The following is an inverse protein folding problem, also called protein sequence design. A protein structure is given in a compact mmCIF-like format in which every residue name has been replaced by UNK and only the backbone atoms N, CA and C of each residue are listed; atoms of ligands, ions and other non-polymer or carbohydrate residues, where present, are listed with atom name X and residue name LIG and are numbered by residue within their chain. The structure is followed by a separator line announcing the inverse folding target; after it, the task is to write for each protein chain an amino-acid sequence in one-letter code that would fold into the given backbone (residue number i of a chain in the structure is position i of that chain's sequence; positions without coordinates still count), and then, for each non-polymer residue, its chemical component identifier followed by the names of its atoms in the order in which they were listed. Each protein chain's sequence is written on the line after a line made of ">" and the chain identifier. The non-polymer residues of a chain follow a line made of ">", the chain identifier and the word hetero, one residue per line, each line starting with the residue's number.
data_IF_786480208060
#
_entry.id   IF_786480208060
#
_cell.length_a   1.000
_cell.length_b   1.000
_cell.length_c   1.000
_cell.angle_alpha   90.00
_cell.angle_beta   90.00
_cell.angle_gamma   90.00
#
_symmetry.space_group_name_H-M   'P 1'
#
loop_
_entity.id
_entity.type
_entity.pdbx_description
1 polymer ?
#
# COMPACT_ATOMS: atom_id res chain seq x y z
N UNK A 1 21.79 -89.03 -1.41
CA UNK A 1 20.65 -88.25 -1.24
C UNK A 1 21.33 -87.00 -1.20
N UNK A 2 20.35 -85.80 -1.77
CA UNK A 2 21.10 -84.49 -1.46
C UNK A 2 19.91 -83.79 -0.91
N UNK A 3 19.71 -83.21 0.60
CA UNK A 3 18.45 -82.38 0.88
C UNK A 3 18.82 -81.12 0.42
N UNK A 4 18.38 -80.61 -0.63
CA UNK A 4 17.92 -78.62 -0.87
C UNK A 4 17.59 -77.93 0.09
N UNK A 5 18.29 -77.41 0.69
CA UNK A 5 17.53 -76.41 1.88
C UNK A 5 17.00 -74.94 0.72
N UNK A 6 15.78 -74.81 0.94
CA UNK A 6 14.96 -73.53 0.36
C UNK A 6 15.38 -72.15 1.39
N UNK A 7 16.04 -71.40 1.54
CA UNK A 7 16.09 -69.66 2.27
C UNK A 7 15.08 -68.78 1.93
N UNK A 8 14.21 -68.86 2.48
CA UNK A 8 13.13 -67.64 2.51
C UNK A 8 13.71 -66.77 3.17
N UNK A 9 14.01 -65.87 1.96
CA UNK A 9 14.53 -64.40 2.88
C UNK A 9 13.53 -63.28 2.71
N UNK A 10 13.00 -63.31 4.15
CA UNK A 10 11.94 -61.55 4.02
C UNK A 10 11.99 -60.44 4.14
N UNK A 11 11.68 -60.18 2.59
CA UNK A 11 12.03 -58.74 2.63
C UNK A 11 11.65 -57.87 3.08
N UNK A 12 11.77 -57.15 4.92
CA UNK A 12 10.62 -56.04 5.25
C UNK A 12 11.10 -54.87 4.86
N UNK A 13 10.02 -54.38 4.01
CA UNK A 13 9.55 -53.59 3.34
C UNK A 13 9.30 -52.48 4.07
N UNK A 14 10.38 -51.44 4.81
CA UNK A 14 10.28 -50.59 5.89
C UNK A 14 9.87 -49.17 5.09
N UNK A 15 8.38 -49.08 5.28
CA UNK A 15 7.40 -47.96 4.83
C UNK A 15 7.83 -46.92 5.69
N UNK A 16 9.21 -46.17 5.70
CA UNK A 16 9.27 -44.44 6.02
C UNK A 16 8.03 -44.21 5.39
N UNK A 17 7.42 -43.47 6.19
CA UNK A 17 6.35 -42.29 6.36
C UNK A 17 6.94 -41.30 6.42
N UNK A 18 7.75 -40.87 5.45
CA UNK A 18 8.14 -39.16 5.23
C UNK A 18 6.31 -38.39 5.55
N UNK A 19 6.29 -38.05 7.06
CA UNK A 19 5.86 -37.23 7.83
C UNK A 19 6.07 -35.97 7.29
N UNK A 20 5.75 -35.07 6.01
CA UNK A 20 6.67 -33.96 5.45
C UNK A 20 5.88 -32.93 6.77
N UNK A 21 6.43 -32.79 7.67
CA UNK A 21 6.21 -31.68 8.39
C UNK A 21 5.74 -30.42 7.22
N UNK A 22 5.14 -29.64 7.35
CA UNK A 22 4.63 -28.33 6.84
C UNK A 22 5.54 -27.90 7.57
N UNK A 23 6.34 -27.02 6.88
CA UNK A 23 6.91 -25.85 7.23
C UNK A 23 6.09 -24.99 7.75
N UNK A 24 5.80 -24.34 9.22
CA UNK A 24 5.07 -23.27 9.48
C UNK A 24 5.16 -21.76 8.54
N UNK A 25 4.06 -21.77 7.39
CA UNK A 25 4.16 -20.73 6.68
C UNK A 25 4.25 -19.50 7.13
N UNK A 26 5.57 -18.72 7.00
CA UNK A 26 5.78 -17.41 7.81
C UNK A 26 4.48 -16.48 6.49
N UNK A 27 4.29 -15.68 7.17
CA UNK A 27 3.13 -14.52 6.62
C UNK A 27 3.19 -13.34 6.83
N UNK A 28 4.70 -12.96 7.36
CA UNK A 28 4.83 -11.16 7.95
C UNK A 28 4.32 -10.80 6.81
N UNK A 29 4.08 -9.36 7.47
CA UNK A 29 3.84 -8.28 6.47
C UNK A 29 3.94 -6.94 6.46
N UNK A 30 4.14 -6.14 5.73
CA UNK A 30 4.31 -4.41 6.43
C UNK A 30 3.10 -3.48 5.53
N UNK A 31 2.73 -2.54 6.83
CA UNK A 31 1.98 -1.37 5.97
C UNK A 31 2.99 -0.03 5.81
N UNK A 32 3.20 0.04 4.44
CA UNK A 32 3.70 0.47 3.98
C UNK A 32 3.55 2.02 3.43
N UNK A 33 3.24 3.36 4.40
CA UNK A 33 2.27 4.45 3.93
C UNK A 33 2.77 5.70 4.68
N UNK A 34 3.86 6.24 3.46
CA UNK A 34 4.43 7.52 3.64
C UNK A 34 3.77 8.23 3.93
N UNK A 35 4.07 9.07 4.66
CA UNK A 35 2.93 10.75 5.25
C UNK A 35 2.13 10.36 6.17
N UNK A 36 1.76 8.89 6.45
CA UNK A 36 0.80 8.87 7.53
C UNK A 36 1.11 9.26 8.76
N UNK A 37 0.13 9.15 9.94
CA UNK A 37 0.55 9.49 11.42
C UNK A 37 0.61 8.70 12.01
N UNK A 38 1.55 8.74 13.15
CA UNK A 38 1.77 7.49 13.99
C UNK A 38 3.35 7.45 13.51
N UNK A 39 3.96 6.48 14.84
CA UNK A 39 5.45 5.49 15.00
C UNK A 39 5.06 4.15 14.66
N UNK A 40 5.80 3.60 14.19
CA UNK A 40 6.01 1.74 14.64
C UNK A 40 5.44 1.63 15.80
N UNK A 41 6.02 2.11 17.16
CA UNK A 41 5.32 1.93 18.35
C UNK A 41 4.36 2.07 18.35
N UNK A 42 3.64 3.00 17.93
CA UNK A 42 1.80 3.54 18.33
C UNK A 42 1.48 2.76 17.32
N UNK A 43 1.79 2.31 16.34
CA UNK A 43 0.83 1.39 15.41
C UNK A 43 1.36 -0.27 15.46
N UNK A 44 2.16 -0.52 16.84
CA UNK A 44 2.23 -2.03 16.84
C UNK A 44 0.82 -2.36 17.52
N UNK A 45 0.52 -2.13 18.16
CA UNK A 45 -0.82 -2.61 18.32
C UNK A 45 -2.28 -3.18 17.82
N UNK A 46 -2.36 -2.62 16.73
CA UNK A 46 -2.83 -2.40 15.65
C UNK A 46 -2.64 -3.53 14.64
N UNK A 47 -1.16 -3.53 14.26
CA UNK A 47 -0.63 -4.61 13.52
C UNK A 47 -0.88 -5.90 14.25
N UNK A 48 -0.05 -5.82 15.58
CA UNK A 48 -0.74 -7.23 16.65
C UNK A 48 -2.23 -7.66 16.00
N UNK A 49 -3.00 -7.05 16.26
CA UNK A 49 -4.15 -7.35 16.46
C UNK A 49 -4.95 -7.63 15.36
N UNK A 50 -3.99 -7.24 13.92
CA UNK A 50 -4.04 -7.36 12.76
C UNK A 50 -3.93 -8.65 11.96
N UNK A 51 -2.54 -8.93 12.76
CA UNK A 51 -1.83 -10.36 12.63
C UNK A 51 -2.39 -11.53 13.04
N UNK A 52 -2.98 -11.18 14.80
CA UNK A 52 -3.81 -12.23 14.85
C UNK A 52 -5.43 -12.56 14.45
N UNK A 53 -6.07 -11.45 14.11
CA UNK A 53 -6.93 -11.26 13.48
C UNK A 53 -6.94 -12.58 12.05
N UNK A 54 -5.62 -12.37 11.14
CA UNK A 54 -4.91 -13.21 10.03
C UNK A 54 -4.84 -14.48 10.42
N UNK A 55 -4.19 -14.70 11.58
CA UNK A 55 -4.11 -16.13 11.65
C UNK A 55 -4.92 -17.04 11.87
N UNK A 56 -5.71 -16.28 12.76
CA UNK A 56 -7.07 -17.20 13.21
C UNK A 56 -7.72 -17.56 12.08
N UNK A 57 -8.21 -16.84 11.00
CA UNK A 57 -8.42 -16.77 9.50
C UNK A 57 -7.36 -18.05 8.74
N UNK A 58 -6.39 -17.68 8.97
CA UNK A 58 -5.35 -19.14 8.06
C UNK A 58 -5.51 -20.11 8.08
N UNK A 59 -5.56 -20.29 9.61
CA UNK A 59 -5.06 -21.62 10.38
C UNK A 59 -3.94 -21.16 11.10
N UNK A 60 -3.67 -22.40 12.04
CA UNK A 60 -2.89 -22.20 13.01
C UNK A 60 -1.62 -22.72 12.45
N UNK A 61 -1.32 -23.34 11.36
CA UNK A 61 0.13 -23.52 10.76
C UNK A 61 0.71 -22.39 10.38
N UNK A 62 0.33 -21.15 10.27
CA UNK A 62 1.14 -20.15 9.98
C UNK A 62 1.65 -19.10 11.14
N UNK A 63 2.31 -17.94 11.01
CA UNK A 63 3.22 -17.26 11.91
C UNK A 63 2.51 -15.64 11.09
N UNK A 64 2.15 -14.85 11.98
CA UNK A 64 1.94 -13.59 11.16
C UNK A 64 2.32 -12.54 11.73
N UNK A 65 3.44 -11.71 11.85
CA UNK A 65 4.18 -10.39 11.89
C UNK A 65 3.80 -9.15 11.52
N UNK A 66 3.36 -8.19 11.99
CA UNK A 66 3.10 -6.98 11.05
C UNK A 66 4.32 -5.74 11.29
N UNK A 67 4.44 -4.95 10.56
CA UNK A 67 5.30 -3.92 10.71
C UNK A 67 4.79 -2.76 10.21
N UNK A 68 4.72 -1.88 10.68
CA UNK A 68 4.16 -0.16 10.07
C UNK A 68 5.56 0.80 9.92
N UNK A 69 5.19 1.30 8.51
CA UNK A 69 6.70 2.51 8.07
C UNK A 69 5.84 3.56 7.69
N UNK A 70 5.59 4.60 8.24
CA UNK A 70 4.94 6.02 7.88
C UNK A 70 6.79 6.64 7.16
N UNK A 71 7.57 6.67 6.95
CA UNK A 71 8.78 6.93 6.46
C UNK A 71 9.15 5.93 5.09
N UNK A 72 10.00 6.73 4.05
CA UNK A 72 10.27 6.14 2.89
C UNK A 72 11.60 5.62 3.23
N UNK A 73 12.38 5.75 3.09
CA UNK A 73 13.91 5.07 3.30
C UNK A 73 13.70 4.10 4.39
N UNK A 74 13.13 3.85 5.71
CA UNK A 74 13.07 2.60 6.47
C UNK A 74 12.42 1.68 5.84
N UNK A 75 11.83 1.95 5.07
CA UNK A 75 11.03 0.97 4.72
C UNK A 75 11.45 0.51 3.12
N UNK A 76 12.31 1.10 2.68
CA UNK A 76 12.86 0.58 1.62
C UNK A 76 14.27 -0.08 1.72
N UNK A 77 14.86 0.18 3.38
CA UNK A 77 15.83 -0.82 3.69
C UNK A 77 15.79 -1.94 4.47
N UNK A 78 14.12 -1.97 4.73
CA UNK A 78 13.42 -3.14 5.27
C UNK A 78 13.68 -4.20 4.07
N UNK A 79 12.65 -3.62 3.11
CA UNK A 79 12.20 -4.41 2.15
C UNK A 79 13.14 -5.12 1.13
N UNK A 80 14.72 -4.09 0.86
CA UNK A 80 15.89 -4.70 0.59
C UNK A 80 16.61 -5.48 1.59
N UNK A 81 16.58 -5.48 3.03
CA UNK A 81 17.38 -6.84 3.80
C UNK A 81 16.52 -7.82 3.88
N UNK A 82 15.03 -7.83 4.05
CA UNK A 82 14.49 -9.07 4.94
C UNK A 82 12.87 -8.23 4.18
N UNK A 83 12.41 -8.87 2.99
CA UNK A 83 11.46 -8.24 2.63
C UNK A 83 9.93 -9.73 3.12
N UNK A 84 8.89 -8.56 3.57
CA UNK A 84 7.67 -9.74 4.01
C UNK A 84 7.15 -10.21 3.07
N UNK A 85 6.62 -11.60 3.38
CA UNK A 85 5.54 -12.41 2.09
C UNK A 85 4.74 -11.37 1.66
N UNK A 86 4.02 -10.44 2.08
CA UNK A 86 3.05 -9.43 1.96
C UNK A 86 3.13 -7.87 2.13
N UNK A 87 2.22 -7.07 2.23
CA UNK A 87 2.01 -5.73 2.83
C UNK A 87 0.84 -4.69 1.80
N UNK A 88 0.38 -3.75 2.82
CA UNK A 88 0.01 -2.89 1.92
C UNK A 88 0.45 -1.52 1.92
N UNK A 89 0.70 -1.37 0.45
CA UNK A 89 1.61 0.09 -0.04
C UNK A 89 0.63 1.23 -0.44
N UNK A 90 1.47 2.02 -0.09
CA UNK A 90 0.45 3.56 -0.93
C UNK A 90 1.16 3.41 -2.79
N UNK A 91 -0.01 4.21 -3.12
CA UNK A 91 -0.04 3.60 -5.00
C UNK A 91 1.18 4.39 -5.12
N UNK A 92 1.87 5.50 -4.62
CA UNK A 92 3.46 6.29 -4.92
C UNK A 92 4.44 4.97 -4.66
N UNK A 93 4.50 4.65 -3.61
CA UNK A 93 5.52 3.64 -3.45
C UNK A 93 5.29 2.40 -4.25
N UNK A 94 3.94 1.50 -4.69
CA UNK A 94 4.22 0.56 -5.72
C UNK A 94 4.39 1.03 -7.12
N UNK A 95 3.68 2.17 -7.49
CA UNK A 95 4.21 2.97 -8.45
C UNK A 95 5.59 3.16 -9.02
N UNK A 96 6.34 4.01 -8.31
CA UNK A 96 7.60 3.55 -8.06
C UNK A 96 8.60 2.42 -7.81
N UNK A 97 8.29 1.20 -7.10
CA UNK A 97 8.85 0.68 -7.03
C UNK A 97 8.55 -0.55 -6.87
N UNK A 98 7.41 -1.25 -7.90
CA UNK A 98 7.03 -2.86 -7.94
C UNK A 98 7.55 -3.81 -8.64
N UNK A 99 8.02 -2.95 -9.51
CA UNK A 99 9.55 -3.70 -10.80
C UNK A 99 10.42 -3.85 -9.45
N UNK A 100 11.32 -3.34 -8.77
CA UNK A 100 11.91 -3.42 -7.90
C UNK A 100 11.95 -4.84 -6.94
N UNK A 101 10.98 -5.10 -6.29
CA UNK A 101 10.71 -5.42 -5.12
C UNK A 101 9.64 -6.42 -5.96
N UNK A 102 9.66 -6.59 -6.83
CA UNK A 102 8.61 -7.87 -7.67
C UNK A 102 7.29 -7.90 -6.51
N UNK A 103 6.48 -7.09 -6.98
CA UNK A 103 4.89 -6.69 -6.16
C UNK A 103 4.55 -6.98 -6.76
N UNK A 104 3.37 -8.35 -6.71
CA UNK A 104 2.12 -8.78 -7.34
C UNK A 104 1.24 -8.21 -6.33
N UNK A 105 0.21 -7.51 -7.34
CA UNK A 105 -1.11 -6.84 -6.42
C UNK A 105 -2.34 -8.35 -6.19
N UNK A 106 -2.81 -8.50 -4.90
CA UNK A 106 -4.03 -9.43 -4.50
C UNK A 106 -5.45 -9.01 -4.00
N UNK A 107 -5.16 -7.97 -3.60
CA UNK A 107 -6.43 -6.89 -2.94
C UNK A 107 -6.22 -5.33 -3.53
N UNK A 108 -7.07 -4.63 -2.88
CA UNK A 108 -7.02 -3.41 -2.81
C UNK A 108 -7.92 -2.66 -2.05
N UNK A 109 -7.21 -1.43 -0.74
CA UNK A 109 -8.11 -1.01 0.47
C UNK A 109 -9.20 -0.28 0.02
N UNK A 110 -10.10 -0.17 0.34
CA UNK A 110 -11.35 0.86 0.04
C UNK A 110 -11.72 1.59 1.09
N UNK A 111 -10.99 2.75 1.35
CA UNK A 111 -11.01 3.69 2.31
C UNK A 111 -12.14 4.81 1.72
N UNK A 112 -13.29 5.28 2.32
CA UNK A 112 -14.36 5.88 2.71
C UNK A 112 -15.26 5.10 1.62
N UNK A 113 -15.28 3.49 1.10
CA UNK A 113 -15.48 3.04 0.76
C UNK A 113 -15.52 2.83 -0.77
N UNK A 114 -14.59 3.38 -1.27
CA UNK A 114 -14.29 4.26 -2.54
C UNK A 114 -13.29 2.74 -3.12
N UNK A 115 -13.75 2.75 -4.57
CA UNK A 115 -12.96 1.84 -5.33
C UNK A 115 -11.73 2.73 -6.11
N UNK A 116 -11.56 3.85 -6.78
CA UNK A 116 -11.16 4.60 -7.00
C UNK A 116 -10.38 5.91 -6.18
N UNK A 117 -9.30 6.59 -6.00
CA UNK A 117 -9.12 7.66 -5.46
C UNK A 117 -8.99 8.51 -6.79
N UNK A 118 -8.71 10.01 -6.18
CA UNK A 118 -8.46 11.00 -6.96
C UNK A 118 -7.96 11.89 -6.23
N UNK A 119 -6.58 12.74 -6.90
CA UNK A 119 -5.79 13.38 -5.96
C UNK A 119 -6.15 15.00 -6.36
N UNK A 120 -6.43 16.20 -5.43
CA UNK A 120 -6.44 17.36 -5.91
C UNK A 120 -5.59 18.24 -5.36
N UNK A 121 -5.05 18.94 -6.51
CA UNK A 121 -4.15 20.03 -6.06
C UNK A 121 -5.01 21.77 -5.41
N UNK A 122 -5.08 21.89 -4.24
CA UNK A 122 -5.85 22.85 -3.93
C UNK A 122 -4.26 24.03 -3.41
N UNK A 123 -4.92 25.35 -3.71
CA UNK A 123 -4.34 26.42 -3.82
C UNK A 123 -5.41 27.55 -2.94
N UNK A 124 -4.67 28.67 -2.66
CA UNK A 124 -5.75 30.03 -2.03
C UNK A 124 -6.25 30.20 -3.33
N UNK A 125 -7.37 30.36 -2.91
CA UNK A 125 -9.04 31.22 -3.33
C UNK A 125 -8.47 32.18 -4.62
N UNK A 126 -7.60 32.89 -4.38
CA UNK A 126 -7.07 34.03 -5.57
C UNK A 126 -5.60 34.33 -6.14
N UNK A 127 -4.98 32.55 -6.02
CA UNK A 127 -4.18 32.21 -6.81
C UNK A 127 -4.62 32.04 -8.65
N UNK A 128 -3.90 32.10 -9.15
CA UNK A 128 -4.32 32.37 -10.79
C UNK A 128 -5.38 31.24 -11.29
N UNK A 129 -5.75 31.14 -12.08
CA UNK A 129 -6.55 30.00 -12.99
C UNK A 129 -5.79 28.46 -13.57
N UNK A 130 -4.81 28.74 -13.37
CA UNK A 130 -3.63 27.75 -13.71
C UNK A 130 -2.74 26.92 -12.84
N UNK A 131 -2.77 25.86 -12.73
CA UNK A 131 -1.85 25.03 -11.47
C UNK A 131 -0.34 25.66 -12.55
N UNK A 132 -0.38 25.55 -13.47
CA UNK A 132 0.89 25.98 -14.23
C UNK A 132 1.69 27.17 -13.75
N UNK A 133 1.13 28.39 -13.30
CA UNK A 133 0.90 29.59 -13.03
C UNK A 133 1.50 29.62 -11.36
N UNK A 134 1.59 28.49 -10.47
CA UNK A 134 1.94 27.97 -9.32
C UNK A 134 3.23 27.94 -9.08
N UNK A 135 4.39 28.57 -7.80
CA UNK A 135 5.60 28.59 -7.97
C UNK A 135 5.71 28.40 -6.42
N UNK A 136 6.61 27.65 -5.87
CA UNK A 136 7.10 27.67 -4.52
C UNK A 136 7.25 25.87 -4.12
N UNK A 137 6.59 25.71 -2.54
CA UNK A 137 6.04 24.34 -2.33
C UNK A 137 4.78 23.85 -2.31
N UNK A 138 4.60 22.77 -2.52
CA UNK A 138 3.44 22.09 -2.67
C UNK A 138 3.37 20.76 -1.46
N UNK A 139 2.39 20.32 -0.60
CA UNK A 139 2.69 19.52 0.14
C UNK A 139 1.54 18.89 -0.30
N UNK A 140 1.78 17.22 0.49
CA UNK A 140 1.21 16.08 0.50
C UNK A 140 1.68 15.18 1.16
N UNK A 141 0.62 13.92 1.58
CA UNK A 141 1.12 12.87 2.43
C UNK A 141 1.89 11.78 1.42
N UNK A 142 1.14 12.24 0.09
CA UNK A 142 1.55 11.29 -0.69
C UNK A 142 2.86 11.94 -1.61
N UNK A 143 3.38 12.75 -1.34
CA UNK A 143 4.45 13.09 -2.44
C UNK A 143 5.34 12.98 -1.68
N UNK A 144 6.03 11.90 -0.80
CA UNK A 144 7.22 11.42 -0.64
C UNK A 144 7.87 10.75 -1.79
N UNK A 145 7.27 10.03 -2.42
CA UNK A 145 7.31 9.37 -4.07
C UNK A 145 7.35 10.75 -4.39
N UNK A 146 8.06 11.83 -4.95
CA UNK A 146 7.72 12.65 -6.02
C UNK A 146 7.81 12.46 -7.67
N UNK A 147 8.90 11.32 -8.13
CA UNK A 147 8.45 11.28 -9.44
C UNK A 147 6.67 10.87 -9.52
N UNK A 148 6.91 9.53 -8.63
CA UNK A 148 5.59 9.10 -8.82
C UNK A 148 4.24 9.79 -8.42
N UNK A 149 4.78 11.07 -7.82
CA UNK A 149 3.44 11.82 -7.41
C UNK A 149 2.73 12.48 -8.33
N UNK A 150 4.29 13.46 -9.11
CA UNK A 150 4.09 14.24 -10.61
C UNK A 150 3.49 13.07 -11.78
N UNK A 151 3.70 12.22 -11.87
CA UNK A 151 3.67 11.26 -12.88
C UNK A 151 1.73 11.16 -12.38
N UNK A 152 1.85 10.54 -11.46
CA UNK A 152 0.23 10.12 -10.57
C UNK A 152 -0.53 11.36 -10.54
N UNK A 153 -0.31 13.10 -10.29
CA UNK A 153 -0.92 13.92 -10.55
C UNK A 153 -1.65 14.72 -11.59
N UNK A 154 -0.33 14.79 -12.44
CA UNK A 154 -0.18 15.51 -13.37
C UNK A 154 0.08 15.05 -14.63
N UNK A 155 0.62 13.95 -14.89
CA UNK A 155 1.22 12.96 -16.07
C UNK A 155 2.61 13.46 -16.14
N UNK A 156 3.35 14.53 -15.76
CA UNK A 156 4.61 15.34 -16.28
C UNK A 156 5.62 14.40 -15.08
N UNK A 157 7.07 14.65 -15.26
CA UNK A 157 8.33 14.33 -14.66
C UNK A 157 8.29 15.78 -13.83
N UNK A 158 9.04 15.33 -12.31
CA UNK A 158 9.26 16.61 -11.65
C UNK A 158 9.88 17.57 -11.82
N UNK A 159 10.84 17.54 -12.97
CA UNK A 159 11.66 18.36 -13.38
C UNK A 159 10.97 19.50 -14.91
N UNK A 160 9.95 19.16 -15.38
CA UNK A 160 8.38 19.78 -15.37
C UNK A 160 7.74 20.33 -14.86
N UNK A 161 7.85 20.63 -13.89
CA UNK A 161 7.04 20.95 -13.11
C UNK A 161 7.70 22.75 -12.46
N UNK A 162 6.49 23.64 -12.47
CA UNK A 162 6.98 24.94 -12.03
C UNK A 162 6.93 25.42 -10.51
N UNK A 163 6.63 23.91 -9.46
CA UNK A 163 6.89 23.93 -8.53
C UNK A 163 7.40 22.81 -7.80
N UNK A 164 7.62 22.73 -6.52
CA UNK A 164 8.61 21.61 -5.77
C UNK A 164 7.38 20.85 -5.22
N UNK A 165 7.68 19.27 -5.45
CA UNK A 165 6.45 18.41 -4.10
C UNK A 165 7.97 18.33 -2.49
N UNK A 166 6.63 18.15 -2.12
CA UNK A 166 7.54 17.89 -0.50
C UNK A 166 6.24 17.07 0.24
N UNK A 167 6.47 15.95 0.56
CA UNK A 167 5.86 15.05 1.58
C UNK A 167 5.67 15.96 2.79
N UNK A 168 4.83 15.98 3.40
CA UNK A 168 3.90 16.30 4.94
C UNK A 168 3.21 14.94 5.35
N UNK A 169 3.19 15.14 6.68
CA UNK A 169 2.93 14.12 8.00
C UNK A 169 1.57 14.68 8.00
N UNK A 170 0.63 15.79 7.75
CA UNK A 170 -0.21 16.66 8.40
C UNK A 170 -1.06 17.71 6.97
N UNK A 171 -1.14 16.86 5.78
CA UNK A 171 -1.78 17.84 4.54
C UNK A 171 -2.73 18.87 5.00
N UNK A 172 -3.90 18.41 5.91
CA UNK A 172 -5.35 18.95 5.79
C UNK A 172 -4.45 20.13 6.99
N UNK A 173 -4.08 19.78 7.51
CA UNK A 173 -3.15 21.15 9.06
C UNK A 173 -2.66 22.06 8.14
N UNK A 174 -2.05 21.51 6.50
CA UNK A 174 -0.99 22.72 5.95
C UNK A 174 -1.87 23.36 4.99
N UNK A 175 -3.05 23.24 5.07
CA UNK A 175 -4.10 24.02 4.35
C UNK A 175 -3.86 25.69 4.77
N UNK A 176 -3.94 25.43 6.15
CA UNK A 176 -3.77 27.19 7.49
C UNK A 176 -2.69 27.60 6.18
N UNK A 177 -1.48 27.56 6.05
CA UNK A 177 -0.31 27.56 5.38
C UNK A 177 -0.40 28.22 3.95
N UNK A 178 -1.42 27.74 3.79
CA UNK A 178 -1.71 28.12 2.38
C UNK A 178 -2.24 29.46 2.67
N UNK A 179 -3.21 29.58 3.47
CA UNK A 179 -4.27 30.93 3.86
C UNK A 179 -3.03 31.91 4.01
N UNK A 180 -1.91 31.74 4.91
CA UNK A 180 -1.39 32.41 5.04
C UNK A 180 -0.03 32.99 4.17
N UNK A 181 -0.45 32.01 2.72
CA UNK A 181 1.00 32.55 2.16
C UNK A 181 2.12 31.86 2.31
N UNK A 182 2.57 30.95 3.23
CA UNK A 182 3.95 30.00 3.18
C UNK A 182 4.49 29.02 2.22
N UNK A 183 3.13 28.53 2.18
CA UNK A 183 3.11 27.66 0.93
C UNK A 183 2.12 27.75 -0.14
N UNK A 184 2.71 26.95 -1.14
CA UNK A 184 1.35 27.68 -2.72
C UNK A 184 0.36 26.69 -2.55
N UNK A 185 0.88 25.06 -2.43
CA UNK A 185 -0.45 24.52 -2.16
C UNK A 185 -0.56 23.32 -1.03
N UNK A 186 -1.26 22.17 -1.31
CA UNK A 186 -1.29 21.22 -0.80
C UNK A 186 -2.39 20.06 -1.61
N UNK A 187 -1.87 18.78 -2.12
CA UNK A 187 -2.51 17.70 -2.69
C UNK A 187 -3.15 16.90 -1.69
N UNK A 188 -4.59 16.45 -1.85
CA UNK A 188 -5.38 15.86 -1.26
C UNK A 188 -6.00 14.51 -1.56
N UNK A 189 -6.19 13.30 -1.09
CA UNK A 189 -6.73 12.26 -1.32
C UNK A 189 -8.43 12.93 -1.88
N UNK A 190 -8.95 11.72 -1.88
CA UNK A 190 -10.19 11.89 -2.10
C UNK A 190 -10.78 12.19 -0.40
N UNK A 191 -10.81 11.77 0.48
CA UNK A 191 -11.27 11.00 1.99
C UNK A 191 -10.89 13.00 2.77
N UNK A 192 -9.78 12.81 2.24
CA UNK A 192 -9.22 14.46 2.51
C UNK A 192 -10.02 15.42 2.49
N UNK A 193 -10.18 15.85 0.58
CA UNK A 193 -10.82 16.41 0.24
C UNK A 193 -12.05 16.27 0.82
N UNK A 194 -12.92 15.65 0.63
CA UNK A 194 -14.28 15.80 1.48
C UNK A 194 -14.59 16.25 2.92
N UNK A 195 -13.20 16.10 3.93
CA UNK A 195 -13.21 16.37 5.15
C UNK A 195 -13.02 17.91 4.72
N UNK A 196 -12.26 18.51 4.15
CA UNK A 196 -12.02 19.50 4.19
C UNK A 196 -13.27 20.49 3.36
N UNK A 197 -14.04 19.99 2.89
CA UNK A 197 -15.29 20.46 2.36
C UNK A 197 -16.26 20.84 3.66
N UNK A 198 -15.93 20.45 4.57
CA UNK A 198 -16.79 20.52 5.75
C UNK A 198 -16.54 21.50 6.98
N UNK A 199 -15.05 22.04 6.30
CA UNK A 199 -14.43 23.09 7.07
C UNK A 199 -14.35 24.28 6.73
N UNK A 200 -15.06 25.53 7.83
CA UNK A 200 -14.37 26.73 7.05
C UNK A 200 -13.44 27.64 6.14
N UNK A 201 -12.46 26.78 6.64
CA UNK A 201 -11.55 27.09 5.73
C UNK A 201 -11.14 26.67 4.13
N UNK A 202 -12.23 25.94 3.97
CA UNK A 202 -12.72 25.47 2.29
C UNK A 202 -12.90 26.52 1.86
N UNK A 203 -13.40 27.31 2.23
CA UNK A 203 -13.99 28.70 1.53
C UNK A 203 -13.09 29.26 0.97
N UNK A 204 -11.63 29.38 1.62
CA UNK A 204 -10.40 30.52 1.52
C UNK A 204 -9.55 29.53 0.05
N UNK A 205 -9.92 28.34 -0.43
CA UNK A 205 -8.77 27.30 -1.09
C UNK A 205 -9.69 26.94 -2.42
N UNK A 206 -9.33 26.30 -3.33
CA UNK A 206 -9.74 26.49 -4.93
C UNK A 206 -9.26 25.14 -4.94
N UNK A 207 -9.33 24.54 -6.01
CA UNK A 207 -8.72 23.48 -6.81
C UNK A 207 -8.55 23.46 -7.74
N UNK A 208 -6.93 23.83 -8.27
CA UNK A 208 -6.51 23.84 -9.57
C UNK A 208 -6.33 22.78 -10.59
N UNK A 209 -6.02 21.92 -9.77
CA UNK A 209 -6.38 20.44 -10.77
C UNK A 209 -6.51 19.54 -10.14
N UNK A 210 -7.51 18.07 -10.71
CA UNK A 210 -7.84 17.08 -10.34
C UNK A 210 -6.72 16.25 -11.13
N UNK A 211 -6.41 15.20 -11.25
CA UNK A 211 -6.00 13.77 -11.36
C UNK A 211 -7.26 12.79 -12.21
N UNK A 212 -6.80 12.15 -12.82
CA UNK A 212 -7.24 11.07 -13.16
C UNK A 212 -7.85 10.04 -12.28
N UNK A 213 -9.11 9.17 -12.17
CA UNK A 213 -9.04 8.17 -11.24
C UNK A 213 -7.70 7.37 -11.24
N UNK A 214 -7.63 7.19 -9.63
CA UNK A 214 -6.48 6.09 -9.00
C UNK A 214 -6.74 5.30 -8.80
N UNK A 215 -6.04 4.03 -9.12
CA UNK A 215 -6.22 3.02 -7.91
C UNK A 215 -6.22 3.37 -6.78
N UNK A 216 -7.16 2.02 -5.73
CA UNK A 216 -6.54 3.28 -4.26
C UNK A 216 -4.79 2.16 -4.12
N UNK A 217 -4.61 2.60 -3.12
CA UNK A 217 -2.96 1.39 -1.69
C UNK A 217 -3.52 0.00 -2.49
N UNK A 218 -2.86 -0.55 -3.03
CA UNK A 218 -2.80 -1.99 -3.20
C UNK A 218 -2.62 -3.02 -2.02
N UNK A 219 -2.67 -4.18 -1.94
CA UNK A 219 -2.14 -5.00 -1.48
C UNK A 219 -1.07 -5.73 -2.18
N UNK A 220 -0.20 -6.43 -1.66
CA UNK A 220 0.90 -6.68 -2.53
C UNK A 220 1.61 -8.15 -1.74
N UNK A 221 1.67 -8.95 -2.89
CA UNK A 221 2.58 -10.09 -2.50
C UNK A 221 4.07 -9.98 -2.83
N UNK A 222 5.06 -9.75 -2.14
CA UNK A 222 6.37 -10.11 -2.70
C UNK A 222 6.66 -11.17 -3.27
N UNK A 223 7.30 -11.41 -4.64
CA UNK A 223 7.83 -12.68 -4.87
C UNK A 223 6.25 -13.78 -5.87
N UNK A 224 6.53 -14.68 -6.17
CA UNK A 224 5.54 -14.97 -6.81
C UNK A 224 3.90 -16.10 -6.29
N UNK A 225 3.59 -16.17 -7.49
CA UNK A 225 1.92 -16.21 -6.76
C UNK A 225 1.89 -17.78 -6.76
N UNK A 226 0.90 -18.30 -5.00
CA UNK A 226 0.70 -19.27 -4.87
C UNK A 226 -0.66 -18.95 -4.50
N UNK A 227 -0.94 -20.56 -3.86
CA UNK A 227 -2.23 -21.11 -3.25
C UNK A 227 -2.57 -19.81 -1.72
N UNK A 228 -1.54 -20.01 -0.99
CA UNK A 228 -1.48 -18.91 0.39
C UNK A 228 -1.83 -17.63 -0.18
N UNK A 229 -1.58 -16.87 -0.74
CA UNK A 229 -1.49 -15.80 -1.11
C UNK A 229 -3.05 -15.67 -1.77
N UNK A 230 -3.63 -16.49 -2.79
CA UNK A 230 -5.27 -16.51 -2.87
C UNK A 230 -5.77 -16.53 -1.45
N UNK A 231 -5.92 -17.59 -0.71
CA UNK A 231 -6.59 -18.14 0.34
C UNK A 231 -6.46 -16.49 0.90
N UNK A 232 -5.23 -15.94 1.29
CA UNK A 232 -4.65 -14.35 1.73
C UNK A 232 -5.48 -13.54 1.54
N UNK A 233 -5.95 -13.15 0.08
CA UNK A 233 -6.90 -12.53 -0.30
C UNK A 233 -8.26 -12.65 -0.21
N UNK A 234 -8.42 -14.05 -0.14
CA UNK A 234 -9.76 -14.09 -0.28
C UNK A 234 -10.56 -13.24 1.22
N UNK A 235 -9.66 -14.16 2.47
CA UNK A 235 -9.61 -13.25 3.59
C UNK A 235 -9.75 -12.02 3.98
N UNK A 236 -8.89 -11.16 3.04
CA UNK A 236 -8.65 -9.53 3.61
C UNK A 236 -10.39 -9.10 2.84
N UNK A 237 -10.53 -9.76 1.67
CA UNK A 237 -11.94 -9.04 1.04
C UNK A 237 -12.83 -9.48 2.08
N UNK A 238 -13.05 -10.61 2.38
CA UNK A 238 -13.81 -11.59 3.85
C UNK A 238 -14.11 -10.36 4.40
N UNK A 239 -13.23 -9.17 5.16
CA UNK A 239 -13.06 -8.83 6.44
C UNK A 239 -14.11 -7.65 6.09
N UNK A 240 -15.16 -7.42 5.06
CA UNK A 240 -15.66 -6.02 5.32
C UNK A 240 -17.12 -6.86 6.14
N UNK A 241 -17.37 -8.37 5.84
CA UNK A 241 -18.80 -8.73 6.37
C UNK A 241 -18.49 -9.63 7.67
N UNK A 242 -17.43 -9.18 8.27
CA UNK A 242 -17.07 -9.86 9.70
C UNK A 242 -17.04 -9.05 10.46
N UNK A 243 -18.27 -9.21 11.54
CA UNK A 243 -18.09 -7.92 12.64
C UNK A 243 -16.53 -7.87 13.61
N UNK A 244 -16.09 -9.10 13.78
CA UNK A 244 -14.82 -9.18 14.48
C UNK A 244 -13.76 -8.20 13.38
N UNK A 245 -13.77 -7.93 12.72
CA UNK A 245 -12.82 -7.00 11.55
C UNK A 245 -13.35 -5.72 11.67
N UNK A 246 -14.66 -4.90 12.14
CA UNK A 246 -15.14 -3.86 11.40
C UNK A 246 -14.34 -2.73 12.49
N UNK A 247 -13.93 -2.97 13.98
CA UNK A 247 -12.79 -1.99 14.36
C UNK A 247 -11.79 -1.93 13.81
N UNK A 248 -10.65 -2.97 13.50
CA UNK A 248 -9.98 -3.23 12.90
C UNK A 248 -9.82 -2.63 11.50
N UNK A 249 -10.73 -2.37 10.56
CA UNK A 249 -10.49 -2.07 9.16
C UNK A 249 -10.62 -0.62 9.57
N UNK A 250 -11.52 0.05 10.45
CA UNK A 250 -11.43 1.77 10.67
C UNK A 250 -10.40 1.86 11.37
N UNK A 251 -9.50 1.54 12.28
CA UNK A 251 -8.05 1.29 12.68
C UNK A 251 -6.76 1.68 11.39
N UNK A 252 -7.09 0.77 10.70
CA UNK A 252 -6.61 0.24 9.63
C UNK A 252 -7.06 1.53 8.17
N UNK A 253 -8.05 2.31 8.98
CA UNK A 253 -8.28 3.63 7.66
C UNK A 253 -8.42 3.10 6.70
N UNK A 254 -9.89 1.36 6.67
CA UNK A 254 -9.90 1.09 5.09
C UNK A 254 -11.22 0.74 5.94
N UNK A 255 -12.26 1.02 4.70
CA UNK A 255 -13.75 0.39 4.80
C UNK A 255 -13.70 -1.48 4.33
N UNK A 256 -12.37 -1.67 3.94
CA UNK A 256 -12.45 -3.44 3.50
C UNK A 256 -11.82 -3.49 2.65
N UNK A 257 -11.53 -4.45 2.17
CA UNK A 257 -10.58 -4.62 0.81
C UNK A 257 -11.58 -5.06 -0.15
N UNK A 258 -11.14 -4.77 -1.41
CA UNK A 258 -11.88 -5.45 -2.73
C UNK A 258 -10.77 -6.05 -3.87
N UNK A 259 -10.88 -6.83 -4.88
CA UNK A 259 -10.48 -6.80 -6.13
C UNK A 259 -9.69 -6.17 -6.70
N UNK A 260 -8.18 -6.47 -7.33
CA UNK A 260 -7.32 -5.47 -7.67
C UNK A 260 -8.15 -5.09 -9.21
N UNK A 261 -7.67 -3.39 -8.90
CA UNK A 261 -8.12 -2.76 -9.91
C UNK A 261 -7.21 -3.39 -11.49
N UNK A 262 -8.05 -3.17 -12.50
CA UNK A 262 -7.46 -4.04 -13.24
C UNK A 262 -6.27 -3.13 -14.28
N UNK A 263 -6.59 -1.58 -14.18
CA UNK A 263 -5.40 -0.45 -14.60
C UNK A 263 -4.47 -0.45 -13.72
N UNK A 264 -4.51 -1.10 -12.49
CA UNK A 264 -3.37 -0.76 -11.43
C UNK A 264 -1.90 -1.52 -12.09
N UNK A 265 -1.27 -2.47 -13.00
CA UNK A 265 -0.32 -2.54 -14.06
C UNK A 265 0.30 -1.37 -14.77
N UNK A 266 -0.59 -0.70 -15.00
CA UNK A 266 -0.65 1.41 -16.39
C UNK A 266 0.05 1.75 -15.18
N UNK A 267 0.00 1.94 -13.86
CA UNK A 267 0.26 3.01 -13.01
C UNK A 267 2.19 2.69 -12.41
N UNK A 268 2.36 1.32 -13.03
CA UNK A 268 3.96 1.11 -12.86
C UNK A 268 5.13 1.64 -13.75
N UNK A 269 5.59 2.95 -12.51
CA UNK A 269 6.61 4.07 -13.51
C UNK A 269 7.50 3.07 -14.60
N UNK A 270 7.96 3.90 -15.53
CA UNK A 270 8.72 3.99 -16.50
C UNK A 270 10.03 3.98 -15.91
N UNK A 271 11.53 2.76 -15.89
CA UNK A 271 12.36 3.08 -15.58
C UNK A 271 13.40 4.14 -16.74
N UNK A 272 12.82 5.06 -17.70
CA UNK A 272 13.34 5.54 -18.58
C UNK A 272 13.19 7.19 -17.83
N UNK A 273 13.86 7.75 -18.12
CA UNK A 273 14.09 9.08 -17.40
C UNK A 273 13.39 10.43 -18.12
N UNK A 274 12.34 10.19 -19.18
CA UNK A 274 11.70 10.91 -19.65
C UNK A 274 10.59 10.28 -19.75
N UNK A 275 9.92 9.05 -19.25
CA UNK A 275 8.47 8.62 -19.20
C UNK A 275 8.20 8.72 -17.79
N UNK A 276 7.03 9.26 -17.72
CA UNK A 276 5.86 8.49 -16.27
C UNK A 276 5.89 6.81 -16.28
N UNK A 277 4.86 6.36 -17.16
CA UNK A 277 4.90 5.47 -16.56
C UNK A 277 5.74 4.46 -18.21
N UNK A 278 5.52 3.03 -18.02
CA UNK A 278 5.74 2.03 -18.96
C UNK A 278 4.48 1.64 -19.99
N UNK A 279 5.13 2.04 -21.18
CA UNK A 279 4.21 1.88 -22.33
C UNK A 279 3.51 0.22 -22.22
#
# INVERSE_FOLDING_TARGET
>A
MKKNGVIIIFFAILLCSVIGHAEAGNLDFALIQPGQPGTEAEARPVMDAFAHYLQKKMGTDVTIQGRYFNQLEPALAFLESSPPAWGIVQLGVYAQHAMRFQMTPMAATRPGGFTKDVWRLMAHKDAGSDWQSLRGRILGNMLFEKKAAACLLLGLLPDRLPFTFEGTFRPVRSLRSIVKGKITGVVLDRVQYETVQTMPMGKKIKVMHTSRELPTSPVVWFGTVNETMRKLADVLQGMKGDANAEKLLALLQTDGFGPVDSDLLQFRLSDKKDACFTP
#
